data_IF_201650412410
#
_entry.id   IF_201650412410
#
_cell.length_a   1.000
_cell.length_b   1.000
_cell.length_c   1.000
_cell.angle_alpha   90.00
_cell.angle_beta   90.00
_cell.angle_gamma   90.00
#
_symmetry.space_group_name_H-M   'P 1'
#
loop_
_entity.id
_entity.type
_entity.pdbx_description
1 polymer ?
#
# COMPACT_ATOMS: atom_id res chain seq x y z
N UNK A 1 14.38 -9.14 -4.73
CA UNK A 1 13.58 -8.82 -5.34
C UNK A 1 12.85 -9.78 -6.25
N UNK A 2 11.65 -10.10 -6.28
CA UNK A 2 10.27 -10.92 -6.84
C UNK A 2 10.51 -10.39 -8.39
N UNK A 3 10.70 -11.05 -9.09
CA UNK A 3 10.21 -10.95 -11.03
C UNK A 3 8.57 -9.93 -10.58
N UNK A 4 9.00 -8.70 -11.11
CA UNK A 4 7.51 -7.84 -11.65
C UNK A 4 6.79 -8.23 -12.66
N UNK A 5 5.45 -9.02 -11.73
CA UNK A 5 4.85 -9.38 -12.67
C UNK A 5 4.09 -8.63 -13.34
N UNK A 6 3.83 -7.21 -12.96
CA UNK A 6 2.81 -5.86 -13.78
C UNK A 6 4.64 -5.39 -14.35
N UNK A 7 4.19 -4.98 -15.73
CA UNK A 7 5.24 -3.60 -16.27
C UNK A 7 5.18 -2.65 -15.91
N UNK A 8 5.62 -1.57 -16.41
CA UNK A 8 5.19 -0.40 -15.63
C UNK A 8 3.83 0.01 -16.36
N UNK A 9 3.88 0.37 -17.30
CA UNK A 9 2.73 0.26 -17.80
C UNK A 9 1.27 -0.57 -17.51
N UNK A 10 1.81 -1.75 -17.87
CA UNK A 10 0.56 -2.29 -16.27
C UNK A 10 -0.02 -1.74 -14.95
N UNK A 11 0.89 -1.35 -14.47
CA UNK A 11 1.06 -0.34 -12.79
C UNK A 11 0.05 1.00 -13.36
N UNK A 12 0.38 1.69 -14.20
CA UNK A 12 -0.18 2.76 -14.49
C UNK A 12 -1.45 2.21 -15.13
N UNK A 13 -2.26 1.14 -16.16
CA UNK A 13 -3.25 1.15 -16.26
C UNK A 13 -4.27 0.31 -15.35
N UNK A 14 -3.40 -0.40 -13.99
CA UNK A 14 -4.57 -0.70 -12.89
C UNK A 14 -4.50 0.68 -12.27
N UNK A 15 -3.76 2.00 -12.26
CA UNK A 15 -4.11 3.04 -11.12
C UNK A 15 -5.38 3.76 -11.86
N UNK A 16 -5.37 3.65 -13.53
CA UNK A 16 -6.38 4.72 -13.48
C UNK A 16 -7.62 3.80 -14.08
N UNK A 17 -7.30 2.37 -13.93
CA UNK A 17 -9.26 1.62 -13.60
C UNK A 17 -9.20 1.51 -12.08
N UNK A 18 -8.62 1.58 -11.37
CA UNK A 18 -8.66 1.74 -9.88
C UNK A 18 -9.35 3.05 -9.26
N UNK A 19 -8.62 4.02 -9.72
CA UNK A 19 -9.37 5.52 -9.56
C UNK A 19 -11.06 5.71 -10.48
N UNK A 20 -11.26 4.89 -11.11
CA UNK A 20 -12.38 4.63 -12.09
C UNK A 20 -13.27 4.38 -10.95
N UNK A 21 -12.79 3.45 -10.00
CA UNK A 21 -13.39 2.37 -9.27
C UNK A 21 -13.69 0.73 -9.57
N UNK A 22 -12.47 0.72 -10.55
CA UNK A 22 -12.74 -0.94 -10.20
C UNK A 22 -12.00 -1.62 -8.66
N UNK A 23 -13.13 -2.66 -8.70
CA UNK A 23 -12.43 -3.54 -7.13
C UNK A 23 -11.21 -4.31 -7.79
N UNK A 24 -10.34 -4.52 -6.71
CA UNK A 24 -9.37 -5.75 -7.20
C UNK A 24 -9.23 -7.11 -7.29
N UNK A 25 -10.90 -7.53 -7.31
CA UNK A 25 -11.67 -8.40 -8.04
C UNK A 25 -11.74 -8.40 -9.59
N UNK A 26 -12.34 -7.16 -9.81
CA UNK A 26 -12.24 -7.09 -10.91
C UNK A 26 -11.27 -6.75 -12.38
N UNK A 27 -10.50 -6.11 -11.06
CA UNK A 27 -8.69 -5.88 -11.91
C UNK A 27 -8.14 -7.22 -11.99
N UNK A 28 -8.37 -8.14 -11.29
CA UNK A 28 -7.60 -9.33 -11.18
C UNK A 28 -8.23 -10.22 -12.12
N UNK A 29 -9.23 -10.03 -12.66
CA UNK A 29 -10.57 -10.49 -13.61
C UNK A 29 -9.73 -10.18 -14.93
N UNK A 30 -9.46 -9.02 -15.00
CA UNK A 30 -9.26 -8.31 -16.35
C UNK A 30 -7.87 -8.60 -16.35
N UNK A 31 -7.08 -8.12 -15.87
CA UNK A 31 -5.17 -8.79 -16.22
C UNK A 31 -5.47 -10.48 -16.48
N UNK A 32 -6.08 -11.36 -15.67
CA UNK A 32 -6.28 -12.57 -16.06
C UNK A 32 -6.45 -13.15 -17.35
N UNK A 33 -7.41 -12.01 -17.71
CA UNK A 33 -7.77 -12.02 -19.14
C UNK A 33 -7.19 -11.61 -20.33
N UNK A 34 -6.49 -10.99 -19.90
CA UNK A 34 -4.81 -10.39 -20.58
C UNK A 34 -3.32 -11.77 -20.64
N UNK A 35 -3.54 -12.86 -20.08
CA UNK A 35 -3.01 -13.96 -19.65
C UNK A 35 -1.94 -13.18 -18.51
N UNK A 36 -2.20 -12.07 -18.15
CA UNK A 36 -1.73 -11.89 -16.67
C UNK A 36 -2.02 -12.41 -15.08
N UNK A 37 -0.77 -13.35 -15.02
CA UNK A 37 -1.36 -14.24 -13.44
C UNK A 37 -0.85 -13.31 -12.27
N UNK A 38 -1.43 -12.51 -11.49
CA UNK A 38 -1.63 -12.11 -10.72
C UNK A 38 -2.43 -12.40 -9.31
N UNK A 39 -1.97 -12.22 -7.83
CA UNK A 39 -3.07 -12.50 -7.25
C UNK A 39 -3.80 -11.12 -6.80
N UNK A 40 -4.74 -11.10 -6.04
CA UNK A 40 -5.88 -9.93 -5.58
C UNK A 40 -4.88 -9.40 -4.69
N UNK A 41 -4.57 -9.77 -3.52
CA UNK A 41 -3.34 -9.26 -2.73
C UNK A 41 -1.65 -8.70 -3.11
N UNK A 42 -1.36 -9.53 -4.69
CA UNK A 42 -0.47 -8.54 -5.03
C UNK A 42 -0.86 -6.85 -5.87
N UNK A 43 -2.42 -7.17 -6.08
CA UNK A 43 -2.65 -5.66 -6.66
C UNK A 43 -3.25 -4.81 -6.16
N UNK A 44 -3.90 -5.57 -5.15
CA UNK A 44 -3.65 -4.38 -3.90
C UNK A 44 -2.57 -3.78 -2.87
N UNK A 45 -1.75 -4.62 -3.03
CA UNK A 45 -0.17 -4.19 -2.72
C UNK A 45 0.60 -2.64 -3.49
N UNK A 46 0.10 -3.31 -5.28
CA UNK A 46 0.35 -2.76 -6.07
C UNK A 46 -0.66 -1.13 -6.01
N UNK A 47 -1.63 -1.25 -5.97
CA UNK A 47 -2.32 -0.05 -6.08
C UNK A 47 -1.94 0.60 -4.52
N UNK A 48 -1.79 0.32 -3.21
CA UNK A 48 -1.60 1.02 -2.37
C UNK A 48 -0.21 1.62 -2.13
N UNK A 49 0.89 1.05 -3.31
CA UNK A 49 2.49 1.84 -3.30
C UNK A 49 2.40 2.64 -4.37
N UNK A 50 1.41 2.54 -5.36
CA UNK A 50 1.25 4.16 -6.32
C UNK A 50 -0.14 4.87 -5.81
N UNK A 51 -0.46 4.92 -4.78
CA UNK A 51 -1.39 5.91 -4.42
C UNK A 51 -2.75 5.62 -5.27
N UNK A 52 -3.30 4.35 -6.09
CA UNK A 52 -4.33 4.08 -6.66
C UNK A 52 -4.99 3.65 -5.66
N UNK A 53 -6.37 4.69 -5.19
CA UNK A 53 -7.70 4.33 -4.67
C UNK A 53 -9.03 4.41 -5.23
N UNK A 54 -10.08 3.81 -4.93
CA UNK A 54 -10.92 4.20 -5.53
C UNK A 54 -12.15 5.31 -5.42
N UNK A 55 -12.91 5.70 -6.35
CA UNK A 55 -13.91 7.13 -5.81
C UNK A 55 -14.58 7.09 -4.18
N UNK A 56 -14.09 7.73 -3.31
CA UNK A 56 -15.13 7.77 -2.36
C UNK A 56 -14.22 6.92 -1.40
N UNK A 57 -12.96 6.59 -1.46
CA UNK A 57 -12.57 5.28 -0.85
C UNK A 57 -12.12 6.02 0.89
N UNK A 58 -12.49 5.69 1.61
CA UNK A 58 -12.46 5.36 3.45
C UNK A 58 -10.86 4.83 3.96
N UNK A 59 -10.41 5.14 4.89
CA UNK A 59 -9.22 4.87 5.48
C UNK A 59 -9.55 4.13 6.55
N UNK A 60 -9.25 3.12 6.82
CA UNK A 60 -9.74 2.56 8.37
C UNK A 60 -8.19 2.50 8.74
N UNK A 61 -8.20 3.64 9.83
CA UNK A 61 -6.75 4.01 10.63
C UNK A 61 -6.48 3.16 11.28
N UNK A 62 -7.19 1.35 11.46
CA UNK A 62 -7.29 0.32 12.55
C UNK A 62 -6.62 -0.06 11.26
N UNK A 63 -6.03 -0.35 10.29
CA UNK A 63 -5.66 -1.39 9.31
C UNK A 63 -4.32 -2.15 9.69
N UNK A 64 -4.55 -3.29 10.00
CA UNK A 64 -3.95 -4.00 10.30
C UNK A 64 -2.80 -4.30 9.22
N UNK A 65 -1.30 -4.54 8.93
CA UNK A 65 -0.50 -5.16 7.83
C UNK A 65 -0.08 -6.36 8.42
N UNK A 66 -0.62 -7.58 8.39
CA UNK A 66 -0.15 -8.88 8.67
C UNK A 66 -0.52 -9.76 9.81
N UNK A 67 -0.26 -10.50 10.49
CA UNK A 67 -0.98 -10.80 11.63
C UNK A 67 -1.01 -10.29 13.29
N UNK A 68 -0.12 -9.52 13.11
CA UNK A 68 0.72 -8.73 14.12
C UNK A 68 0.05 -7.96 15.03
N UNK A 69 0.06 -7.49 16.20
CA UNK A 69 -1.21 -5.97 17.17
C UNK A 69 -0.97 -4.72 16.39
N UNK A 70 -1.65 -3.80 16.73
CA UNK A 70 -2.09 -2.70 16.01
C UNK A 70 -0.98 -2.12 16.12
N UNK A 71 -0.61 -0.82 14.67
CA UNK A 71 0.15 0.44 15.15
C UNK A 71 -0.55 0.74 16.31
N UNK A 72 0.50 1.90 17.27
CA UNK A 72 -0.06 2.60 18.39
C UNK A 72 0.39 4.19 17.79
N UNK A 73 -0.46 4.63 18.67
CA UNK A 73 -0.08 6.48 17.68
C UNK A 73 1.59 6.80 17.83
N UNK A 74 2.12 6.24 19.21
CA UNK A 74 3.51 6.52 18.97
C UNK A 74 4.21 5.96 18.05
N UNK A 75 4.07 4.80 17.85
CA UNK A 75 4.68 4.24 16.94
C UNK A 75 4.40 5.04 15.44
N UNK A 76 3.24 5.29 15.20
CA UNK A 76 3.03 5.95 14.20
C UNK A 76 3.58 7.49 14.03
N UNK A 77 3.82 8.19 15.03
CA UNK A 77 4.41 9.87 14.90
C UNK A 77 6.15 9.11 15.01
N UNK A 78 6.77 8.09 15.53
CA UNK A 78 8.51 7.61 15.43
C UNK A 78 8.18 7.62 13.68
N UNK A 79 7.33 6.68 12.88
CA UNK A 79 7.27 6.50 11.95
C UNK A 79 7.11 7.29 10.56
N UNK A 80 6.49 8.68 10.94
CA UNK A 80 6.47 9.44 10.25
C UNK A 80 7.63 10.80 10.67
N UNK A 81 8.08 11.35 11.86
CA UNK A 81 9.33 11.63 12.35
C UNK A 81 10.08 11.18 11.67
N UNK A 82 10.86 9.88 11.85
CA UNK A 82 11.99 9.11 10.82
C UNK A 82 12.02 9.47 9.62
N UNK A 83 10.75 9.31 8.94
CA UNK A 83 10.40 9.59 7.51
C UNK A 83 10.91 11.11 7.27
N UNK A 84 10.52 11.72 7.70
CA UNK A 84 10.65 13.15 7.53
C UNK A 84 12.37 13.45 7.52
N UNK A 85 12.63 12.98 8.83
CA UNK A 85 14.36 13.35 9.03
C UNK A 85 14.90 11.77 8.01
N UNK A 86 14.43 11.61 6.79
CA UNK A 86 14.64 11.13 5.68
C UNK A 86 15.62 9.88 6.02
N UNK A 87 14.74 8.89 7.20
CA UNK A 87 15.35 7.30 7.48
C UNK A 87 14.47 6.57 6.73
N UNK A 88 15.95 5.86 6.41
CA UNK A 88 15.73 4.74 5.56
C UNK A 88 14.42 3.60 6.46
N UNK A 89 13.82 2.43 5.34
CA UNK A 89 12.59 1.70 6.06
C UNK A 89 13.12 0.56 7.14
N UNK A 90 14.44 0.15 6.79
CA UNK A 90 14.93 -0.69 7.52
C UNK A 90 15.63 -0.19 9.02
N UNK A 91 16.28 1.07 8.94
CA UNK A 91 16.03 1.35 10.16
C UNK A 91 15.10 2.01 10.87
N UNK A 92 13.88 2.69 10.57
CA UNK A 92 12.43 2.95 10.81
C UNK A 92 12.08 1.69 11.55
N UNK A 93 12.25 -0.12 11.16
CA UNK A 93 11.63 -1.05 11.14
C UNK A 93 12.30 -1.33 12.77
N UNK A 94 13.72 -0.78 12.69
CA UNK A 94 14.43 -1.31 13.80
C UNK A 94 13.84 -0.94 15.27
N UNK A 95 13.61 0.77 14.89
CA UNK A 95 13.39 1.91 16.00
C UNK A 95 12.33 1.58 16.95
N UNK A 96 11.33 0.92 16.01
CA UNK A 96 9.88 0.77 16.52
C UNK A 96 9.70 -0.82 16.76
N UNK A 97 10.55 -1.38 16.52
CA UNK A 97 10.35 -3.19 16.58
C UNK A 97 9.73 -4.04 15.40
N UNK A 98 9.58 -3.27 14.49
CA UNK A 98 8.23 -4.24 13.51
C UNK A 98 9.14 -4.71 12.43
N UNK A 99 8.38 -5.64 11.61
CA UNK A 99 8.92 -6.09 10.31
C UNK A 99 8.89 -5.01 9.13
N UNK A 100 9.49 -4.70 8.79
CA UNK A 100 10.04 -4.21 7.20
C UNK A 100 8.59 -3.68 6.52
N UNK A 101 7.88 -4.95 6.02
CA UNK A 101 6.76 -5.19 5.05
C UNK A 101 6.13 -4.56 6.00
N UNK A 102 5.59 -4.37 7.41
CA UNK A 102 4.41 -3.95 8.26
C UNK A 102 4.75 -2.24 7.99
N UNK A 103 5.94 -2.19 8.41
CA UNK A 103 6.19 -0.51 8.53
C UNK A 103 6.21 0.32 6.90
N UNK A 104 6.59 -0.30 5.74
CA UNK A 104 5.82 0.11 4.48
C UNK A 104 4.34 0.05 4.13
N UNK A 105 3.98 -0.80 4.89
CA UNK A 105 2.14 -1.06 4.90
C UNK A 105 1.30 -0.26 5.18
N UNK A 106 2.14 0.61 6.76
CA UNK A 106 1.67 1.08 7.36
C UNK A 106 2.32 2.41 7.02
N UNK A 107 3.03 3.17 6.73
CA UNK A 107 4.12 4.37 5.74
C UNK A 107 2.38 4.80 4.69
N UNK A 108 2.31 3.99 3.86
CA UNK A 108 1.16 4.26 2.61
C UNK A 108 0.11 3.69 3.17
N UNK A 109 -0.57 3.86 4.40
CA UNK A 109 -1.89 4.13 4.84
C UNK A 109 -2.42 5.46 5.59
N UNK A 110 -0.67 5.92 6.70
CA UNK A 110 -1.06 7.08 6.76
C UNK A 110 -0.87 7.87 5.15
N UNK A 111 0.01 8.11 4.22
CA UNK A 111 -0.08 9.08 3.24
C UNK A 111 -1.35 9.05 2.50
N UNK A 112 -2.06 7.74 2.78
CA UNK A 112 -3.24 7.57 1.86
C UNK A 112 -4.36 8.32 2.82
N UNK A 113 -4.32 8.29 4.22
CA UNK A 113 -5.05 9.09 5.02
C UNK A 113 -4.86 10.58 5.02
N UNK A 114 -3.77 10.89 4.61
CA UNK A 114 -3.00 12.32 4.55
C UNK A 114 -4.04 13.04 3.33
N UNK A 115 -4.20 12.65 2.27
CA UNK A 115 -4.15 12.94 1.05
C UNK A 115 -5.75 12.97 0.97
N UNK A 116 -6.80 11.45 1.76
CA UNK A 116 -8.18 11.78 1.40
C UNK A 116 -8.59 12.82 2.78
N UNK A 117 -7.73 13.58 4.02
CA UNK A 117 -8.61 14.40 4.44
C UNK A 117 -8.11 15.95 4.23
N UNK A 118 -7.33 16.05 3.06
CA UNK A 118 -7.04 16.99 2.21
C UNK A 118 -7.92 17.35 1.58
#
# INVERSE_FOLDING_TARGET
MPARILTPAQIERMAQMRERGLTIGQLSQRFAAEGVKISPKALYWQCLRVGAFPPGAQVDRRAHFGRGRPFTAHEDATLLEMREAGAGIVEIARAVNRPHNSVIGRLMTLARHEELAA
#
